data_IF_410696354038
#
_entry.id   IF_410696354038
#
_cell.length_a   1.000
_cell.length_b   1.000
_cell.length_c   1.000
_cell.angle_alpha   90.00
_cell.angle_beta   90.00
_cell.angle_gamma   90.00
#
_symmetry.space_group_name_H-M   'P 1'
#
loop_
_entity.id
_entity.type
_entity.pdbx_description
1 polymer ?
#
# COMPACT_ATOMS: atom_id res chain seq x y z
N UNK A 1 -22.12 -22.94 10.61
CA UNK A 1 -21.11 -22.91 10.78
C UNK A 1 -19.96 -22.51 9.97
N UNK A 2 -18.93 -21.63 10.77
CA UNK A 2 -17.23 -21.06 9.86
C UNK A 2 -17.38 -21.40 8.69
N UNK A 3 -16.67 -19.60 8.35
CA UNK A 3 -16.05 -19.41 7.56
C UNK A 3 -15.88 -17.70 7.73
N UNK A 4 -15.23 -17.32 8.71
CA UNK A 4 -14.81 -15.77 8.74
C UNK A 4 -13.36 -15.83 9.15
N UNK A 5 -12.51 -16.73 8.72
CA UNK A 5 -10.91 -16.90 9.47
C UNK A 5 -10.31 -16.66 8.10
N UNK A 6 -10.62 -16.83 6.93
CA UNK A 6 -9.95 -16.66 6.09
C UNK A 6 -9.16 -15.29 5.90
N UNK A 7 -9.49 -13.83 6.37
CA UNK A 7 -9.48 -12.80 5.73
C UNK A 7 -8.31 -12.39 6.46
N UNK A 8 -7.89 -12.44 8.00
CA UNK A 8 -6.77 -12.30 8.57
C UNK A 8 -5.19 -12.26 7.97
N UNK A 9 -5.24 -13.76 7.46
CA UNK A 9 -4.33 -14.31 7.06
C UNK A 9 -3.81 -13.43 5.30
N UNK A 10 -4.77 -13.63 4.59
CA UNK A 10 -5.13 -12.83 2.98
C UNK A 10 -4.65 -11.25 3.22
N UNK A 11 -4.70 -10.78 4.66
CA UNK A 11 -4.47 -9.39 4.47
C UNK A 11 -3.07 -8.80 4.96
N UNK A 12 -2.46 -9.78 5.59
CA UNK A 12 -1.47 -9.75 6.29
C UNK A 12 -0.03 -10.19 5.02
N UNK A 13 -0.64 -11.17 4.63
CA UNK A 13 0.62 -11.87 3.50
C UNK A 13 0.56 -10.60 1.92
N UNK A 14 -0.24 -10.15 1.85
CA UNK A 14 -0.76 -8.93 0.56
C UNK A 14 0.31 -8.12 1.35
N UNK A 15 0.12 -7.26 2.58
CA UNK A 15 0.91 -6.41 3.02
C UNK A 15 2.20 -6.62 2.89
N UNK A 16 2.82 -7.72 3.61
CA UNK A 16 4.21 -8.18 3.46
C UNK A 16 4.79 -8.55 1.78
N UNK A 17 3.68 -8.68 1.01
CA UNK A 17 3.92 -8.93 -0.23
C UNK A 17 4.37 -7.64 -0.74
N UNK A 18 3.46 -6.66 -0.67
CA UNK A 18 3.86 -4.82 -1.14
C UNK A 18 4.81 -4.89 -0.59
N UNK A 19 5.42 -4.74 0.86
CA UNK A 19 6.30 -4.10 1.66
C UNK A 19 7.98 -4.78 1.27
N UNK A 20 7.81 -6.16 0.45
CA UNK A 20 8.79 -6.41 0.01
C UNK A 20 9.22 -6.77 -1.69
N UNK A 21 7.67 -6.03 -2.26
CA UNK A 21 8.03 -5.31 -3.52
C UNK A 21 8.49 -3.80 -3.99
N UNK A 22 9.35 -4.12 -4.70
CA UNK A 22 9.88 -2.53 -5.02
C UNK A 22 9.07 -1.78 -6.02
N UNK A 23 9.27 -0.50 -5.59
CA UNK A 23 8.44 0.62 -6.40
C UNK A 23 7.87 0.23 -7.72
N UNK A 24 7.16 0.16 -8.22
CA UNK A 24 7.40 0.46 -9.48
C UNK A 24 7.76 1.76 -10.31
N UNK A 25 8.37 0.90 -11.38
CA UNK A 25 9.01 2.14 -12.08
C UNK A 25 8.16 2.79 -13.10
N UNK A 26 7.36 2.10 -13.92
CA UNK A 26 5.85 2.21 -14.55
C UNK A 26 4.54 3.72 -13.51
N UNK A 27 4.56 4.87 -14.03
CA UNK A 27 3.96 5.34 -13.40
C UNK A 27 2.30 4.79 -12.96
N UNK A 28 1.76 3.86 -14.28
CA UNK A 28 0.75 3.27 -14.01
C UNK A 28 0.56 2.04 -12.88
N UNK A 29 2.37 1.47 -12.70
CA UNK A 29 2.26 0.97 -11.53
C UNK A 29 2.47 1.08 -10.17
N UNK A 30 3.17 2.33 -10.40
CA UNK A 30 3.15 3.28 -8.87
C UNK A 30 1.37 3.87 -8.42
N UNK A 31 0.66 4.05 -9.17
CA UNK A 31 -1.06 4.59 -9.13
C UNK A 31 -1.71 3.17 -8.49
N UNK A 32 -1.14 1.94 -9.32
CA UNK A 32 -1.81 0.62 -8.53
C UNK A 32 -1.31 0.42 -7.31
N UNK A 33 -0.41 0.45 -7.06
CA UNK A 33 0.35 -0.15 -5.81
C UNK A 33 0.20 1.01 -4.86
N UNK A 34 -0.30 2.36 -5.17
CA UNK A 34 -0.38 3.25 -4.16
C UNK A 34 -1.86 3.18 -3.74
N UNK A 35 -3.56 2.74 -4.57
CA UNK A 35 -4.69 2.55 -4.73
C UNK A 35 -4.74 1.06 -3.43
N UNK A 36 -3.99 0.24 -3.73
CA UNK A 36 -3.83 -1.13 -3.27
C UNK A 36 -3.03 -0.81 -1.84
N UNK A 37 -2.35 0.25 -1.17
CA UNK A 37 -2.02 0.41 0.17
C UNK A 37 -2.80 0.96 0.62
N UNK A 38 -3.71 1.95 -0.09
CA UNK A 38 -4.75 2.83 0.15
C UNK A 38 -5.73 1.73 0.57
N UNK A 39 -6.44 1.11 0.34
CA UNK A 39 -7.64 0.01 0.39
C UNK A 39 -6.82 -0.66 1.61
N UNK A 40 -5.95 -1.60 1.72
CA UNK A 40 -5.38 -1.75 2.55
C UNK A 40 -5.46 -1.05 3.63
N UNK A 41 -5.46 0.10 3.82
CA UNK A 41 -4.95 0.65 5.17
C UNK A 41 -6.30 1.19 5.69
N UNK A 42 -7.17 1.29 4.71
CA UNK A 42 -8.84 1.25 5.24
C UNK A 42 -9.36 -0.14 5.87
N UNK A 43 -8.98 -1.04 5.24
CA UNK A 43 -9.07 -2.61 5.91
C UNK A 43 -8.32 -2.77 7.08
N UNK A 44 -7.31 -2.30 7.19
CA UNK A 44 -6.76 -2.48 8.41
C UNK A 44 -7.34 -1.62 9.64
N UNK A 45 -7.53 -0.54 9.32
CA UNK A 45 -8.45 0.63 10.29
C UNK A 45 -9.68 -0.17 10.49
N UNK A 46 -10.09 -0.55 9.75
CA UNK A 46 -11.36 -1.00 9.84
C UNK A 46 -11.93 -2.27 10.95
N UNK A 47 -10.74 -3.34 10.30
CA UNK A 47 -10.42 -4.34 11.71
C UNK A 47 -9.54 -3.95 12.62
N UNK A 48 -9.00 -3.09 13.10
CA UNK A 48 -8.74 -2.64 14.01
C UNK A 48 -7.34 -3.46 14.61
N UNK A 49 -6.82 -3.86 13.47
CA UNK A 49 -5.22 -3.76 13.53
C UNK A 49 -4.22 -3.58 14.13
N UNK A 50 -3.45 -3.22 14.89
CA UNK A 50 -1.94 -3.05 15.68
C UNK A 50 -1.52 -1.65 15.46
N UNK A 51 -1.37 -0.34 15.93
CA UNK A 51 -1.20 0.53 15.16
C UNK A 51 0.22 0.76 14.58
N UNK A 52 1.56 -0.03 15.07
CA UNK A 52 2.75 -0.13 14.46
C UNK A 52 2.17 -0.41 12.50
N UNK A 53 1.33 -1.34 12.52
CA UNK A 53 1.25 -2.22 11.38
C UNK A 53 0.62 -0.83 10.23
N UNK A 54 -0.33 -0.22 10.64
CA UNK A 54 -1.22 0.62 10.09
C UNK A 54 -0.06 1.90 9.66
N UNK A 55 0.47 2.05 10.57
CA UNK A 55 1.71 3.25 10.42
C UNK A 55 2.64 2.64 9.22
N UNK A 56 3.00 1.14 9.35
CA UNK A 56 3.92 0.69 7.97
C UNK A 56 3.63 1.07 6.56
N UNK A 57 1.98 0.84 6.68
CA UNK A 57 1.00 0.60 5.82
C UNK A 57 0.96 1.79 4.90
N UNK A 58 1.05 3.02 6.10
CA UNK A 58 0.66 4.81 5.68
C UNK A 58 2.26 5.17 5.26
N UNK A 59 2.66 4.75 5.59
CA UNK A 59 4.48 4.70 5.38
C UNK A 59 4.58 4.55 3.94
N UNK A 60 4.51 3.05 3.71
CA UNK A 60 4.39 2.57 2.16
C UNK A 60 3.58 3.34 1.43
N UNK A 61 2.40 3.65 1.48
CA UNK A 61 1.33 4.53 1.00
C UNK A 61 2.29 6.08 0.29
N UNK A 62 2.31 6.70 1.51
CA UNK A 62 3.31 7.98 0.80
C UNK A 62 4.38 8.15 0.40
N UNK A 63 5.31 7.01 0.90
CA UNK A 63 6.63 6.73 -0.32
C UNK A 63 6.64 6.68 -1.65
N UNK A 64 5.03 5.72 -1.89
CA UNK A 64 5.15 5.54 -3.51
C UNK A 64 3.94 6.90 -3.75
N UNK A 65 3.10 7.67 -3.16
CA UNK A 65 2.87 8.83 -3.31
C UNK A 65 3.67 10.12 -3.89
N UNK A 66 5.06 10.21 -3.21
CA UNK A 66 6.34 11.01 -3.30
C UNK A 66 7.17 10.76 -4.31
N UNK A 67 7.17 9.28 -4.13
CA UNK A 67 7.77 9.48 -6.20
C UNK A 67 7.13 9.27 -7.20
N UNK A 68 6.01 9.42 -7.00
CA UNK A 68 4.60 9.56 -8.18
C UNK A 68 4.73 11.05 -8.26
N UNK A 69 4.95 11.93 -7.39
CA UNK A 69 4.81 13.37 -7.16
C UNK A 69 6.13 13.70 -8.11
N UNK A 70 7.27 13.31 -7.95
CA UNK A 70 8.61 13.47 -8.14
C UNK A 70 9.18 13.30 -9.63
N UNK A 71 8.23 11.99 -9.84
CA UNK A 71 8.29 11.97 -11.71
C UNK A 71 7.64 12.38 -12.14
N UNK A 72 6.52 13.34 -11.98
CA UNK A 72 6.00 14.21 -12.13
C UNK A 72 6.48 15.33 -12.59
N UNK A 73 7.36 16.03 -11.84
CA UNK A 73 7.56 17.05 -11.57
C UNK A 73 8.85 16.97 -12.57
N UNK A 74 10.10 15.88 -12.64
CA UNK A 74 10.84 15.34 -13.50
C UNK A 74 10.23 15.61 -15.01
N UNK A 75 9.03 15.42 -15.03
CA UNK A 75 8.46 14.85 -16.70
C UNK A 75 8.35 16.42 -17.33
N UNK A 76 7.83 17.30 -16.01
CA UNK A 76 7.33 18.62 -16.37
C UNK A 76 8.18 19.70 -16.53
N UNK A 77 9.90 19.45 -16.36
CA UNK A 77 10.69 20.34 -16.03
C UNK A 77 11.30 19.91 -17.33
N UNK A 78 11.35 19.64 -17.91
CA UNK A 78 11.87 19.46 -19.75
C UNK A 78 10.70 19.72 -20.67
#
# INVERSE_FOLDING_TARGET
MSNTDEQPCAFSERLLAILDEDIPSAMMGRVRQFRELLDLENAAHSAGVAPWLLNEIRTARDTTGWVMLTALDDEAGH
#
